data_IF_157877833707
#
_entry.id   IF_157877833707
#
_cell.length_a   1.000
_cell.length_b   1.000
_cell.length_c   1.000
_cell.angle_alpha   90.00
_cell.angle_beta   90.00
_cell.angle_gamma   90.00
#
_symmetry.space_group_name_H-M   'P 1'
#
loop_
_entity.id
_entity.type
_entity.pdbx_description
1 polymer ?
#
# COMPACT_ATOMS: atom_id res chain seq x y z
N UNK A 1 -10.14 1.87 0.03
CA UNK A 1 -9.95 1.38 1.68
C UNK A 1 -10.46 -0.30 1.23
N UNK A 2 -9.98 -1.13 2.44
CA UNK A 2 -10.02 -2.66 2.58
C UNK A 2 -10.49 -2.78 3.86
N UNK A 3 -11.51 -3.75 4.03
CA UNK A 3 -12.13 -4.65 5.40
C UNK A 3 -10.84 -6.01 4.67
N UNK A 4 -10.69 -6.47 6.34
CA UNK A 4 -9.14 -7.25 6.46
C UNK A 4 -8.36 -7.54 5.00
N UNK A 5 -7.07 -8.32 4.88
CA UNK A 5 -6.52 -8.45 3.99
C UNK A 5 -5.73 -9.78 4.09
N UNK A 6 -6.69 -10.32 3.65
CA UNK A 6 -6.24 -12.23 2.88
C UNK A 6 -4.63 -12.21 2.15
N UNK A 7 -4.61 -13.79 2.03
CA UNK A 7 -3.38 -13.53 1.44
C UNK A 7 -3.57 -13.14 -0.37
N UNK A 8 -2.01 -12.93 -1.01
CA UNK A 8 -1.97 -12.75 -2.21
C UNK A 8 -2.67 -11.71 -2.65
N UNK A 9 -2.94 -10.40 -1.97
CA UNK A 9 -4.00 -9.75 -1.81
C UNK A 9 -3.59 -8.75 -2.65
N UNK A 10 -2.43 -8.12 -3.74
CA UNK A 10 -1.88 -7.66 -4.40
C UNK A 10 -2.38 -8.40 -5.90
N UNK A 11 -2.43 -10.10 -5.72
CA UNK A 11 -3.35 -10.27 -7.13
C UNK A 11 -4.24 -10.01 -6.94
N UNK A 12 -5.53 -10.21 -5.72
CA UNK A 12 -6.61 -9.63 -5.67
C UNK A 12 -7.19 -8.35 -6.74
N UNK A 13 -6.38 -7.00 -5.83
CA UNK A 13 -6.46 -5.81 -6.30
C UNK A 13 -6.18 -5.70 -7.93
N UNK A 14 -5.19 -6.46 -8.06
CA UNK A 14 -4.91 -6.29 -9.24
C UNK A 14 -5.28 -6.90 -10.19
N UNK A 15 -6.33 -7.81 -9.96
CA UNK A 15 -7.58 -8.35 -11.35
C UNK A 15 -9.02 -7.44 -11.11
N UNK A 16 -8.97 -6.19 -10.21
CA UNK A 16 -10.03 -5.41 -10.34
C UNK A 16 -9.66 -4.02 -10.66
N UNK A 17 -8.05 -3.89 -11.40
CA UNK A 17 -7.76 -2.95 -11.69
C UNK A 17 -6.84 -2.01 -10.67
N UNK A 18 -7.01 -2.17 -9.28
CA UNK A 18 -6.03 -1.72 -8.09
C UNK A 18 -4.47 -1.74 -7.82
N UNK A 19 -4.07 -0.66 -7.76
CA UNK A 19 -2.53 -0.66 -7.37
C UNK A 19 -2.69 -0.85 -6.02
N UNK A 20 -1.42 -1.87 -5.08
CA UNK A 20 -1.63 -1.74 -3.61
C UNK A 20 -1.20 -0.19 -2.88
N UNK A 21 -0.42 0.65 -4.15
CA UNK A 21 -0.04 1.69 -3.28
C UNK A 21 -1.24 2.69 -3.39
N UNK A 22 -2.93 2.35 -4.40
CA UNK A 22 -3.44 3.05 -3.76
C UNK A 22 -4.71 2.84 -3.01
N UNK A 23 -4.28 1.54 -1.99
CA UNK A 23 -5.21 1.44 -0.81
C UNK A 23 -4.86 2.51 0.09
N UNK A 24 -5.50 3.48 0.37
CA UNK A 24 -5.34 4.63 1.57
C UNK A 24 -5.26 4.04 3.19
N UNK A 25 -6.06 2.68 3.25
CA UNK A 25 -6.53 2.25 4.53
C UNK A 25 -7.03 0.94 4.81
N UNK A 26 -6.73 0.29 5.53
CA UNK A 26 -7.67 -1.35 6.00
C UNK A 26 -8.05 -1.29 7.55
N UNK A 27 -9.45 -1.48 7.62
CA UNK A 27 -10.52 -1.95 8.61
C UNK A 27 -10.51 -3.20 8.95
N UNK A 28 -9.62 -3.71 10.59
CA UNK A 28 -9.28 -5.47 10.02
C UNK A 28 -10.45 -5.70 11.36
N UNK A 29 -10.84 -6.96 11.59
CA UNK A 29 -11.81 -7.58 12.11
C UNK A 29 -10.84 -8.58 12.88
N UNK A 30 -10.28 -9.39 12.77
CA UNK A 30 -9.15 -10.63 13.31
C UNK A 30 -7.98 -10.82 13.04
N UNK A 31 -7.09 -11.63 13.69
CA UNK A 31 -5.87 -11.90 12.67
C UNK A 31 -5.70 -13.67 12.82
N UNK A 32 -6.95 -13.96 11.97
CA UNK A 32 -7.11 -15.08 11.10
C UNK A 32 -6.49 -14.79 9.87
N UNK A 33 -5.44 -16.28 9.67
CA UNK A 33 -4.49 -16.21 8.43
C UNK A 33 -5.36 -15.89 7.07
N UNK A 34 -6.31 -15.89 6.76
CA UNK A 34 -6.85 -15.78 5.87
C UNK A 34 -7.43 -14.19 5.92
N UNK A 35 -7.62 -13.04 6.92
CA UNK A 35 -7.86 -12.42 7.15
C UNK A 35 -6.64 -11.06 7.42
N UNK A 36 -5.50 -12.08 7.90
CA UNK A 36 -4.41 -11.38 8.05
C UNK A 36 -3.11 -11.26 7.43
N UNK A 37 -3.19 -12.36 6.14
CA UNK A 37 -1.27 -12.51 5.73
C UNK A 37 -1.26 -11.84 4.97
N UNK A 38 -2.31 -10.38 4.15
CA UNK A 38 -1.78 -9.63 3.29
C UNK A 38 -1.13 -8.26 3.93
N UNK A 39 -1.42 -8.37 5.23
CA UNK A 39 -0.60 -7.41 6.10
C UNK A 39 0.81 -7.39 5.56
N UNK A 40 1.38 -8.54 4.99
CA UNK A 40 2.94 -8.39 5.10
C UNK A 40 3.54 -8.08 3.50
N UNK A 41 1.87 -7.81 2.79
CA UNK A 41 2.68 -6.93 1.23
C UNK A 41 2.18 -5.59 1.38
N UNK A 42 1.00 -5.04 2.22
CA UNK A 42 0.75 -4.20 2.49
C UNK A 42 2.11 -3.00 3.42
N UNK A 43 2.56 -3.57 4.22
CA UNK A 43 3.88 -3.56 4.82
C UNK A 43 4.99 -2.99 4.04
N UNK A 44 4.71 -3.48 2.64
CA UNK A 44 5.65 -3.20 1.66
C UNK A 44 5.14 -2.66 0.83
N UNK A 45 4.13 -1.35 0.63
CA UNK A 45 3.73 0.23 0.00
C UNK A 45 4.85 0.64 0.25
N UNK A 46 4.31 1.70 -0.39
CA UNK A 46 5.53 3.19 -0.76
C UNK A 46 4.81 4.04 -0.29
N UNK A 47 3.75 4.00 0.95
CA UNK A 47 3.68 4.84 1.59
C UNK A 47 2.92 3.55 2.95
N UNK A 48 3.16 4.83 4.41
CA UNK A 48 2.35 4.20 5.37
C UNK A 48 0.38 3.98 5.31
N UNK A 49 0.13 2.39 4.94
CA UNK A 49 -1.51 2.27 4.72
C UNK A 49 -2.24 2.59 6.37
N UNK A 50 -3.04 3.42 6.34
CA UNK A 50 -4.18 3.99 7.55
C UNK A 50 -4.80 2.35 7.54
N UNK A 51 -4.27 2.10 9.59
CA UNK A 51 -4.73 0.55 10.02
C UNK A 51 -5.75 1.16 10.86
N UNK A 52 -6.68 0.53 11.09
CA UNK A 52 -8.48 1.03 11.20
C UNK A 52 -8.30 -0.35 12.46
N UNK A 53 -8.75 -0.19 13.08
CA UNK A 53 -8.92 -1.41 14.23
C UNK A 53 -9.02 -1.11 15.53
N UNK A 54 -10.00 -2.18 16.57
CA UNK A 54 -9.74 -1.29 18.02
C UNK A 54 -8.26 -2.15 18.64
N UNK A 55 -7.88 -1.54 19.87
CA UNK A 55 -6.90 -1.86 20.34
C UNK A 55 -6.29 -3.05 20.77
N UNK A 56 -7.90 -3.90 20.66
CA UNK A 56 -7.51 -5.33 21.13
C UNK A 56 -6.91 -6.28 19.72
N UNK A 57 -8.00 -5.55 19.06
CA UNK A 57 -7.69 -6.54 17.57
C UNK A 57 -5.81 -6.12 17.26
N UNK A 58 -5.48 -4.58 17.40
CA UNK A 58 -4.44 -4.33 16.83
C UNK A 58 -3.43 -5.13 17.61
N UNK A 59 -3.52 -5.35 18.93
CA UNK A 59 -2.39 -5.40 20.11
C UNK A 59 -1.97 -7.13 19.59
N UNK A 60 -3.10 -7.71 19.62
CA UNK A 60 -3.13 -9.37 18.90
C UNK A 60 -2.63 -9.69 17.45
N UNK A 61 -3.07 -8.32 16.40
CA UNK A 61 -2.21 -8.56 15.53
C UNK A 61 -0.93 -8.35 15.13
N UNK A 62 -0.70 -7.20 15.79
CA UNK A 62 0.65 -6.67 16.08
C UNK A 62 1.84 -7.94 16.93
N UNK A 63 1.25 -8.40 18.16
CA UNK A 63 1.77 -9.65 18.44
C UNK A 63 1.86 -10.92 17.86
N UNK A 64 1.18 -11.29 16.72
CA UNK A 64 1.45 -12.18 15.91
C UNK A 64 2.46 -12.01 14.35
N UNK A 65 2.30 -10.74 13.70
CA UNK A 65 3.14 -10.04 12.67
C UNK A 65 4.46 -9.26 13.23
N UNK A 66 4.56 -8.90 14.38
CA UNK A 66 5.94 -8.79 14.48
C UNK A 66 6.89 -9.98 14.61
N UNK A 67 6.87 -11.03 14.97
CA UNK A 67 7.62 -12.40 14.55
C UNK A 67 7.85 -12.85 13.33
N UNK A 68 6.50 -12.81 12.49
CA UNK A 68 6.99 -12.80 11.01
C UNK A 68 7.11 -12.05 10.14
N UNK A 69 7.39 -10.66 10.54
CA UNK A 69 8.54 -9.76 10.18
C UNK A 69 9.51 -9.46 10.58
N UNK A 70 10.07 -10.57 11.46
CA UNK A 70 11.16 -10.35 12.50
C UNK A 70 11.32 -9.02 12.65
N UNK A 71 10.35 -8.48 13.39
CA UNK A 71 10.83 -6.93 14.19
C UNK A 71 10.34 -6.97 15.63
N UNK A 72 10.72 -5.99 16.53
CA UNK A 72 9.36 -5.59 17.30
C UNK A 72 8.77 -5.03 17.68
N UNK A 73 7.52 -5.53 18.51
CA UNK A 73 6.28 -4.72 18.56
C UNK A 73 5.90 -3.59 18.14
N UNK A 74 7.02 -2.68 18.94
CA UNK A 74 6.97 -1.48 18.65
C UNK A 74 7.35 -0.61 17.58
N UNK A 75 7.99 -1.46 16.07
CA UNK A 75 7.83 -1.07 14.98
C UNK A 75 6.76 -1.02 13.87
N UNK A 76 5.79 -1.66 14.84
CA UNK A 76 4.40 -2.00 13.70
C UNK A 76 3.76 -0.59 12.93
N UNK A 77 4.06 0.92 14.39
CA UNK A 77 3.46 2.09 13.51
C UNK A 77 4.31 2.87 12.71
N UNK A 78 5.87 2.32 12.43
CA UNK A 78 6.57 2.62 11.28
C UNK A 78 6.03 1.99 10.21
N UNK A 79 5.70 0.62 9.95
CA UNK A 79 4.69 0.05 8.48
C UNK A 79 3.58 0.80 8.15
N UNK A 80 2.68 0.89 8.95
CA UNK A 80 1.35 1.41 9.07
C UNK A 80 1.09 2.78 9.97
N UNK A 81 -0.09 3.62 9.57
CA UNK A 81 -0.77 4.68 10.24
C UNK A 81 -1.30 3.89 11.40
N UNK A 82 -1.27 3.77 12.71
CA UNK A 82 -2.56 3.21 13.60
C UNK A 82 -3.46 4.06 14.02
N UNK A 83 -5.14 3.94 13.61
CA UNK A 83 -6.35 4.69 13.66
C UNK A 83 -6.84 3.83 14.69
N UNK A 84 -6.70 3.58 16.09
CA UNK A 84 -7.68 2.86 17.10
C UNK A 84 -8.90 3.66 17.00
N UNK A 85 -10.00 2.20 17.05
CA UNK A 85 -11.41 2.81 17.22
C UNK A 85 -11.54 2.15 18.60
N UNK A 86 -12.44 3.00 18.39
CA UNK A 86 -13.45 2.48 19.91
C UNK A 86 -14.67 1.72 20.32
N UNK A 87 -15.02 0.79 20.81
CA UNK A 87 -16.05 -0.28 20.99
C UNK A 87 -17.46 0.31 20.66
N UNK A 88 -18.04 -0.23 20.37
CA UNK A 88 -19.73 0.57 20.53
C UNK A 88 -19.90 1.60 20.41
N UNK A 89 -18.88 2.50 19.91
CA UNK A 89 -19.05 3.58 19.09
C UNK A 89 -18.84 3.79 17.85
N UNK A 90 -19.66 5.14 17.29
CA UNK A 90 -19.43 5.47 15.45
C UNK A 90 -18.29 6.23 15.87
N UNK A 91 -17.19 6.25 15.17
CA UNK A 91 -16.01 6.84 15.21
C UNK A 91 -15.95 7.38 13.69
N UNK A 92 -15.98 8.78 13.62
CA UNK A 92 -16.37 9.20 11.98
C UNK A 92 -15.08 9.68 11.55
N UNK A 93 -14.59 8.80 10.51
CA UNK A 93 -13.13 9.42 9.24
C UNK A 93 -13.80 9.89 8.46
N UNK A 94 -13.99 10.97 8.19
CA UNK A 94 -14.13 11.69 6.67
C UNK A 94 -15.40 11.28 6.66
N UNK A 95 -16.25 11.85 7.32
CA UNK A 95 -17.31 11.58 6.87
C UNK A 95 -18.31 10.27 6.63
N UNK A 96 -17.33 8.90 7.00
CA UNK A 96 -17.71 7.61 6.71
C UNK A 96 -17.34 7.56 8.40
N UNK A 97 -18.75 7.10 8.81
CA UNK A 97 -18.67 6.62 10.42
C UNK A 97 -18.36 4.82 10.50
N UNK A 98 -17.81 4.69 11.59
CA UNK A 98 -17.20 3.50 11.65
C UNK A 98 -17.47 2.71 13.03
N UNK A 99 -18.55 1.59 13.29
CA UNK A 99 -18.53 1.27 14.73
C UNK A 99 -18.09 -0.21 14.65
N UNK A 100 -17.05 -0.36 15.43
CA UNK A 100 -16.52 -2.02 16.09
C UNK A 100 -17.27 -2.18 17.07
N UNK A 101 -17.89 -3.64 17.15
CA UNK A 101 -18.63 -4.37 17.85
C UNK A 101 -17.63 -5.91 18.03
N UNK A 102 -18.34 -5.97 19.81
CA UNK A 102 -17.48 -7.11 20.17
C UNK A 102 -17.69 -8.23 19.79
N UNK A 103 -17.17 -9.13 19.40
CA UNK A 103 -17.70 -10.87 19.08
C UNK A 103 -17.17 -11.39 19.48
N UNK A 104 -17.20 -12.76 20.24
CA UNK A 104 -17.07 -13.77 20.87
C UNK A 104 -16.26 -14.68 20.12
N UNK A 105 -15.32 -15.01 19.94
CA UNK A 105 -14.50 -15.82 18.98
C UNK A 105 -12.99 -16.19 19.15
N UNK A 106 -11.92 -17.71 19.07
CA UNK A 106 -11.52 -17.67 19.83
C UNK A 106 -9.85 -17.10 19.36
N UNK A 107 -9.81 -16.16 18.87
CA UNK A 107 -9.07 -14.84 18.24
C UNK A 107 -9.72 -13.25 18.68
N UNK A 108 -9.04 -12.25 18.96
CA UNK A 108 -9.70 -11.13 19.82
C UNK A 108 -10.08 -10.83 18.18
N UNK A 109 -11.44 -10.43 18.24
CA UNK A 109 -12.40 -10.14 17.41
C UNK A 109 -13.20 -9.27 17.50
N UNK A 110 -13.40 -8.41 16.17
CA UNK A 110 -14.63 -7.04 16.16
C UNK A 110 -15.29 -7.17 14.75
N UNK A 111 -16.94 -7.20 14.74
CA UNK A 111 -17.12 -6.38 13.54
C UNK A 111 -17.72 -5.66 13.62
N UNK A 112 -17.54 -5.02 12.34
CA UNK A 112 -17.68 -3.68 11.93
C UNK A 112 -19.32 -3.34 11.10
N UNK A 113 -19.33 -2.33 11.69
CA UNK A 113 -20.85 -1.41 11.40
C UNK A 113 -20.38 -0.20 10.55
N UNK A 114 -20.34 0.18 9.18
CA UNK A 114 -20.61 1.34 8.79
C UNK A 114 -21.65 1.94 8.58
N UNK A 115 -21.63 3.46 8.53
CA UNK A 115 -22.65 4.26 7.75
C UNK A 115 -22.46 5.48 7.26
N UNK A 116 -22.91 6.36 6.54
CA UNK A 116 -22.74 7.54 6.31
C UNK A 116 -24.11 8.69 5.94
N UNK A 117 -24.15 9.48 6.53
CA UNK A 117 -25.23 10.30 6.53
C UNK A 117 -25.21 10.78 4.83
N UNK A 118 -26.91 10.19 5.31
CA UNK A 118 -26.98 10.61 2.92
C UNK A 118 -28.70 11.25 2.75
N UNK A 119 -29.32 11.33 2.03
CA UNK A 119 -30.84 11.83 1.63
C UNK A 119 -31.79 11.23 2.39
N UNK A 120 -31.95 10.17 2.86
CA UNK A 120 -33.00 9.57 3.51
C UNK A 120 -32.64 9.35 4.55
N UNK A 121 -31.41 9.37 5.23
CA UNK A 121 -30.60 9.44 6.70
C UNK A 121 -29.57 8.89 6.12
N UNK A 122 -29.22 7.77 6.66
CA UNK A 122 -28.12 6.75 6.79
C UNK A 122 -27.96 5.45 6.07
N UNK A 123 -27.21 5.98 5.10
CA UNK A 123 -26.85 4.61 4.12
C UNK A 123 -25.83 3.18 4.99
N UNK A 124 -26.50 1.95 5.12
CA UNK A 124 -25.81 1.42 6.12
C UNK A 124 -25.11 -0.12 5.65
N UNK A 125 -23.77 -0.09 6.13
CA UNK A 125 -23.36 -1.49 5.66
C UNK A 125 -22.92 -2.38 6.94
N UNK A 126 -23.22 -3.62 7.60
CA UNK A 126 -22.51 -4.48 8.08
C UNK A 126 -21.54 -5.57 7.68
N UNK A 127 -20.49 -5.79 8.07
CA UNK A 127 -19.20 -6.48 8.35
C UNK A 127 -19.14 -8.07 9.39
N UNK A 128 -19.49 -8.79 9.35
CA UNK A 128 -19.83 -9.65 10.25
C UNK A 128 -18.80 -10.75 9.78
N UNK A 129 -17.36 -11.18 9.94
CA UNK A 129 -16.69 -11.64 9.96
C UNK A 129 -16.28 -12.46 11.15
N UNK A 130 -16.22 -14.01 10.94
CA UNK A 130 -15.73 -15.06 11.64
C UNK A 130 -16.63 -14.97 12.67
N UNK A 131 -18.58 -14.41 12.83
CA UNK A 131 -19.22 -14.33 13.72
C UNK A 131 -19.05 -15.81 14.28
N UNK A 132 -19.42 -16.20 15.76
CA UNK A 132 -20.52 -17.63 16.28
C UNK A 132 -21.40 -17.83 16.09
N UNK A 133 -22.10 -18.59 15.78
CA UNK A 133 -23.46 -19.22 15.67
C UNK A 133 -24.12 -19.43 16.84
N UNK A 134 -25.26 -19.04 16.75
CA UNK A 134 -26.16 -18.63 18.26
C UNK A 134 -25.65 -20.32 19.04
N UNK A 135 -26.21 -21.32 18.24
CA UNK A 135 -25.81 -22.93 19.41
C UNK A 135 -24.23 -22.68 19.75
N UNK A 136 -23.29 -21.91 19.43
CA UNK A 136 -21.85 -21.91 19.88
C UNK A 136 -21.79 -20.81 21.21
N UNK A 137 -22.49 -20.03 20.69
CA UNK A 137 -22.36 -18.66 21.50
C UNK A 137 -23.55 -18.99 22.97
N UNK A 138 -24.24 -20.26 22.74
CA UNK A 138 -25.26 -20.30 23.85
C UNK A 138 -24.49 -21.36 24.78
N UNK A 139 -23.62 -22.47 23.78
CA UNK A 139 -22.29 -23.67 24.63
C UNK A 139 -21.64 -22.33 25.62
N UNK A 140 -21.04 -21.20 25.12
CA UNK A 140 -20.11 -20.28 25.81
C UNK A 140 -20.68 -20.03 26.59
N UNK A 141 -21.94 -19.61 27.19
CA UNK A 141 -22.60 -19.12 28.20
C UNK A 141 -21.82 -19.87 29.60
N UNK A 142 -21.44 -18.69 30.47
CA UNK A 142 -20.80 -19.71 31.69
C UNK A 142 -20.93 -18.82 32.72
N UNK A 143 -21.79 -18.88 34.05
CA UNK A 143 -22.89 -18.04 35.17
C UNK A 143 -21.39 -18.18 36.11
N UNK A 144 -20.77 -18.43 36.24
CA UNK A 144 -19.35 -18.87 37.74
C UNK A 144 -18.61 -17.50 36.77
N UNK A 145 -18.39 -16.42 37.37
CA UNK A 145 -17.70 -15.62 36.62
C UNK A 145 -16.03 -15.88 36.82
N UNK A 146 -15.72 -17.17 37.66
CA UNK A 146 -14.26 -17.94 37.66
C UNK A 146 -13.90 -18.66 36.74
N UNK A 147 -14.74 -19.26 36.03
CA UNK A 147 -14.65 -19.82 35.37
C UNK A 147 -14.57 -19.64 33.61
N UNK A 148 -13.95 -19.77 32.80
CA UNK A 148 -13.76 -19.51 31.25
C UNK A 148 -15.44 -19.30 30.34
N UNK A 149 -15.91 -18.22 30.08
CA UNK A 149 -17.01 -17.99 29.53
C UNK A 149 -17.38 -16.59 29.52
N UNK A 150 -18.74 -16.55 28.44
CA UNK A 150 -19.60 -15.37 28.54
C UNK A 150 -20.70 -15.19 29.13
N UNK A 151 -21.31 -13.84 30.22
CA UNK A 151 -22.19 -14.01 30.88
C UNK A 151 -23.61 -14.36 29.63
N UNK A 152 -24.49 -14.32 30.45
CA UNK A 152 -26.19 -14.29 29.55
C UNK A 152 -26.28 -13.28 28.80
N UNK A 153 -25.53 -12.11 30.12
CA UNK A 153 -26.07 -10.46 29.42
C UNK A 153 -25.10 -10.31 28.27
N UNK A 154 -24.45 -10.81 28.33
CA UNK A 154 -23.06 -10.44 26.63
C UNK A 154 -23.40 -11.20 25.88
N UNK A 155 -23.63 -12.38 26.31
CA UNK A 155 -24.78 -13.30 24.81
C UNK A 155 -25.84 -12.60 24.16
N UNK A 156 -26.89 -12.13 25.33
CA UNK A 156 -27.94 -11.10 24.64
C UNK A 156 -27.12 -9.89 23.87
N UNK A 157 -26.46 -9.34 24.67
CA UNK A 157 -25.68 -8.18 23.76
C UNK A 157 -25.31 -8.66 22.34
N UNK A 158 -24.55 -9.54 22.16
CA UNK A 158 -23.67 -9.76 20.87
C UNK A 158 -24.83 -10.22 20.13
N UNK A 159 -26.01 -11.05 20.55
CA UNK A 159 -26.73 -11.70 19.82
C UNK A 159 -27.52 -10.42 19.18
N UNK A 160 -28.21 -9.47 19.95
CA UNK A 160 -29.36 -8.15 19.10
C UNK A 160 -27.72 -6.76 18.39
N UNK A 161 -26.97 -7.47 18.80
CA UNK A 161 -25.71 -6.34 17.25
C UNK A 161 -25.47 -7.48 16.16
N UNK A 162 -25.33 -9.12 16.36
CA UNK A 162 -25.28 -9.18 15.16
C UNK A 162 -26.62 -9.23 14.39
N UNK A 163 -28.15 -9.02 15.03
CA UNK A 163 -29.14 -9.35 14.49
C UNK A 163 -29.28 -7.30 14.02
N UNK A 164 -28.74 -6.47 14.66
CA UNK A 164 -28.68 -5.08 14.23
C UNK A 164 -29.06 -4.97 12.56
N UNK A 165 -29.88 -4.49 11.89
CA UNK A 165 -30.58 -4.21 10.48
C UNK A 165 -29.52 -3.08 9.56
N UNK A 166 -29.27 -3.44 8.79
CA UNK A 166 -28.68 -2.42 8.01
C UNK A 166 -29.47 -2.91 6.50
N UNK A 167 -28.71 -2.22 5.26
CA UNK A 167 -29.28 -2.06 4.44
C UNK A 167 -28.37 -3.42 3.25
N UNK A 168 -27.19 -3.60 3.86
CA UNK A 168 -26.45 -4.44 3.48
C UNK A 168 -25.23 -5.16 4.47
N UNK A 169 -25.64 -6.57 4.52
CA UNK A 169 -24.95 -7.30 5.53
C UNK A 169 -24.29 -8.36 4.96
N UNK A 170 -22.62 -8.51 4.96
CA UNK A 170 -22.09 -9.83 5.02
C UNK A 170 -21.93 -10.74 6.33
N UNK A 171 -22.07 -11.78 6.34
CA UNK A 171 -21.98 -12.59 7.30
C UNK A 171 -21.24 -13.96 6.98
N UNK A 172 -20.54 -14.48 7.78
CA UNK A 172 -20.27 -16.04 7.28
C UNK A 172 -20.70 -16.82 7.86
N UNK A 173 -20.72 -17.79 6.63
CA UNK A 173 -21.73 -19.17 6.94
C UNK A 173 -20.52 -20.59 7.02
N UNK A 174 -19.28 -20.39 7.10
CA UNK A 174 -18.67 -21.56 7.00
C UNK A 174 -19.05 -22.67 8.19
N UNK A 175 -19.90 -22.51 9.27
CA UNK A 175 -20.24 -23.47 10.10
C UNK A 175 -19.31 -24.11 11.33
N UNK A 176 -19.05 -25.03 11.47
CA UNK A 176 -18.44 -25.34 12.99
C UNK A 176 -18.25 -24.51 13.99
N UNK A 177 -17.42 -24.51 15.11
CA UNK A 177 -17.20 -23.91 15.90
C UNK A 177 -16.74 -22.32 15.82
N UNK A 178 -16.29 -22.15 14.68
CA UNK A 178 -15.61 -20.08 14.59
C UNK A 178 -16.18 -20.14 13.58
N UNK A 179 -17.53 -20.43 12.91
CA UNK A 179 -17.82 -19.61 11.61
C UNK A 179 -19.40 -19.26 12.19
N UNK A 180 -20.09 -18.75 11.66
CA UNK A 180 -21.84 -18.36 11.61
C UNK A 180 -22.37 -19.75 10.86
N UNK A 181 -23.61 -19.22 10.73
CA UNK A 181 -24.86 -20.13 10.55
C UNK A 181 -25.83 -19.34 9.17
N UNK A 182 -25.98 -19.38 8.07
CA UNK A 182 -27.18 -18.44 7.12
C UNK A 182 -28.21 -18.65 8.23
N UNK A 183 -28.75 -19.47 8.41
CA UNK A 183 -30.13 -20.11 9.17
C UNK A 183 -30.71 -19.22 10.81
N UNK A 184 -29.44 -18.92 11.49
CA UNK A 184 -29.54 -17.48 12.73
C UNK A 184 -29.85 -16.45 12.07
N UNK A 185 -30.32 -16.12 10.93
CA UNK A 185 -30.08 -14.91 10.17
C UNK A 185 -31.33 -15.13 9.72
N UNK A 186 -32.70 -15.80 9.60
CA UNK A 186 -33.82 -16.29 9.13
C UNK A 186 -34.28 -14.96 9.54
N UNK A 187 -34.74 -14.75 10.58
CA UNK A 187 -35.42 -13.43 11.25
C UNK A 187 -34.85 -12.28 11.22
N UNK A 188 -33.92 -11.91 10.50
CA UNK A 188 -32.72 -10.50 10.25
C UNK A 188 -33.34 -9.52 9.20
N UNK A 189 -33.73 -8.39 9.72
CA UNK A 189 -34.27 -6.97 8.70
C UNK A 189 -33.92 -6.30 7.72
N UNK A 190 -32.43 -6.59 7.30
CA UNK A 190 -31.35 -5.94 6.73
C UNK A 190 -32.23 -6.34 5.46
N UNK A 191 -31.74 -5.45 4.20
CA UNK A 191 -32.18 -5.34 2.87
C UNK A 191 -31.95 -6.10 2.11
N UNK A 192 -30.35 -6.63 2.44
CA UNK A 192 -29.67 -7.62 1.51
C UNK A 192 -28.72 -7.98 2.47
N UNK A 193 -29.03 -9.31 2.27
CA UNK A 193 -27.96 -10.11 3.07
C UNK A 193 -26.69 -11.29 2.28
N UNK A 194 -25.58 -10.85 2.15
CA UNK A 194 -24.69 -11.60 1.74
C UNK A 194 -24.02 -12.79 2.22
N UNK A 195 -24.00 -13.83 1.88
CA UNK A 195 -23.39 -15.25 2.35
C UNK A 195 -22.18 -15.39 1.78
N UNK A 196 -21.18 -15.19 3.41
CA UNK A 196 -19.94 -15.61 2.87
C UNK A 196 -19.07 -16.67 3.56
N UNK A 197 -17.90 -16.94 3.20
CA UNK A 197 -16.87 -18.07 3.82
C UNK A 197 -17.46 -19.19 3.93
N UNK A 198 -17.57 -19.36 3.03
CA UNK A 198 -18.15 -20.94 2.44
C UNK A 198 -17.23 -21.55 1.03
N UNK A 199 -16.58 -22.18 1.09
CA UNK A 199 -16.22 -22.98 -0.34
C UNK A 199 -17.71 -24.25 -1.47
N UNK A 200 -18.59 -24.51 -0.94
CA UNK A 200 -19.99 -24.99 -1.14
C UNK A 200 -20.47 -24.01 -1.70
N UNK A 201 -21.65 -24.68 -2.88
CA UNK A 201 -22.77 -23.96 -3.68
C UNK A 201 -23.44 -23.50 -2.42
N UNK A 202 -24.28 -22.51 -1.96
CA UNK A 202 -25.52 -22.39 -1.10
C UNK A 202 -26.79 -23.34 -1.70
N UNK A 203 -27.03 -23.51 -0.41
CA UNK A 203 -27.97 -24.90 -0.48
C UNK A 203 -29.68 -23.43 -0.75
N UNK A 204 -30.66 -24.45 -1.21
CA UNK A 204 -31.48 -23.59 -1.10
C UNK A 204 -32.53 -23.57 -0.26
N UNK A 205 -32.38 -23.80 1.18
CA UNK A 205 -32.39 -23.09 2.45
C UNK A 205 -31.49 -22.08 2.83
N UNK A 206 -30.50 -21.74 2.57
CA UNK A 206 -29.68 -20.53 2.37
C UNK A 206 -29.49 -19.77 1.41
N UNK A 207 -30.03 -19.64 0.16
CA UNK A 207 -30.57 -19.09 -0.78
C UNK A 207 -31.54 -18.17 -0.25
N UNK A 208 -32.48 -18.59 0.44
CA UNK A 208 -33.52 -18.37 0.87
C UNK A 208 -33.52 -17.00 1.84
N UNK A 209 -32.53 -16.81 2.74
CA UNK A 209 -31.70 -16.14 3.49
C UNK A 209 -30.79 -14.98 2.82
N UNK A 210 -30.25 -15.13 1.92
CA UNK A 210 -29.36 -14.32 1.52
C UNK A 210 -28.39 -14.61 -0.32
N UNK A 211 -27.40 -13.69 -0.90
CA UNK A 211 -27.20 -14.71 -1.74
C UNK A 211 -25.88 -14.64 -1.52
N UNK A 212 -24.86 -15.66 -2.60
CA UNK A 212 -23.68 -15.63 -2.33
C UNK A 212 -23.58 -14.64 -3.69
N UNK A 213 -22.21 -13.88 -3.93
CA UNK A 213 -21.67 -12.63 -4.59
C UNK A 213 -20.26 -13.85 -5.50
N UNK A 214 -19.87 -13.27 -6.87
CA UNK A 214 -18.96 -13.67 -7.25
C UNK A 214 -17.87 -12.77 -7.12
N UNK A 215 -16.83 -12.83 -7.38
CA UNK A 215 -15.21 -11.80 -7.23
C UNK A 215 -15.48 -10.53 -8.41
N UNK A 216 -15.18 -9.64 -7.73
CA UNK A 216 -15.67 -8.55 -8.18
C UNK A 216 -16.93 -7.74 -8.25
N UNK A 217 -17.97 -8.58 -7.78
CA UNK A 217 -19.19 -8.04 -7.49
C UNK A 217 -19.07 -6.22 -6.50
N UNK A 218 -20.05 -5.53 -6.70
CA UNK A 218 -19.98 -4.09 -6.45
C UNK A 218 -21.82 -4.12 -5.94
N UNK A 219 -21.73 -3.36 -4.67
CA UNK A 219 -23.15 -3.04 -4.44
C UNK A 219 -23.02 -1.14 -4.09
N UNK A 220 -23.51 -0.54 -4.90
CA UNK A 220 -23.17 1.02 -4.84
C UNK A 220 -24.45 1.46 -3.76
N UNK A 221 -24.17 1.83 -2.61
CA UNK A 221 -25.17 1.92 -1.35
C UNK A 221 -25.77 3.62 -1.72
N UNK A 222 -24.32 4.27 -1.94
CA UNK A 222 -24.48 5.62 -2.41
C UNK A 222 -23.67 6.18 -3.73
N UNK A 223 -24.52 6.61 -4.85
CA UNK A 223 -23.13 7.06 -6.26
C UNK A 223 -22.27 8.04 -5.82
N UNK A 224 -21.51 7.83 -6.16
CA UNK A 224 -20.03 8.83 -6.06
C UNK A 224 -20.36 9.52 -7.18
N UNK A 225 -20.40 10.98 -7.12
CA UNK A 225 -19.95 11.76 -7.96
C UNK A 225 -18.94 12.33 -8.17
N UNK A 226 -17.83 12.49 -7.15
CA UNK A 226 -16.37 12.69 -7.15
C UNK A 226 -15.80 12.19 -8.08
N UNK A 227 -14.73 12.52 -8.69
CA UNK A 227 -13.42 12.16 -9.61
C UNK A 227 -12.41 11.57 -8.43
N UNK A 228 -12.38 10.61 -7.76
CA UNK A 228 -11.14 10.44 -7.04
C UNK A 228 -9.77 10.08 -7.71
N UNK A 229 -10.27 9.54 -9.06
CA UNK A 229 -8.80 9.14 -10.43
C UNK A 229 -8.59 10.41 -10.19
N UNK A 230 -8.76 11.24 -10.83
CA UNK A 230 -8.38 12.55 -11.26
C UNK A 230 -7.91 13.59 -9.93
N UNK A 231 -8.61 13.57 -8.88
CA UNK A 231 -7.90 13.64 -7.22
C UNK A 231 -6.32 13.07 -7.20
N UNK A 232 -6.11 11.59 -7.04
CA UNK A 232 -5.24 11.32 -6.85
C UNK A 232 -4.32 11.16 -8.29
N UNK A 233 -4.58 11.56 -9.45
CA UNK A 233 -3.81 12.66 -10.60
C UNK A 233 -3.16 13.50 -9.80
N UNK A 234 -4.10 14.35 -9.89
CA UNK A 234 -3.52 16.02 -9.33
C UNK A 234 -2.53 15.90 -8.23
N UNK A 235 -2.41 15.01 -7.20
CA UNK A 235 -1.67 14.58 -5.94
C UNK A 235 -0.11 13.59 -6.75
N UNK A 236 -0.44 12.84 -7.74
CA UNK A 236 0.96 12.47 -8.37
C UNK A 236 1.36 13.95 -9.26
N UNK A 237 1.02 14.37 -10.39
CA UNK A 237 1.78 15.66 -10.48
C UNK A 237 2.26 16.29 -9.84
N UNK A 238 1.69 16.91 -8.50
CA UNK A 238 2.40 17.28 -7.70
C UNK A 238 3.91 16.75 -6.79
N UNK A 239 3.83 15.80 -6.73
CA UNK A 239 5.30 14.66 -6.61
C UNK A 239 5.77 15.13 -7.70
N UNK A 240 5.57 14.98 -9.00
CA UNK A 240 6.52 14.96 -9.82
C UNK A 240 7.22 17.22 -9.96
N UNK A 241 6.42 17.86 -9.68
CA UNK A 241 6.09 18.95 -10.15
C UNK A 241 5.81 20.03 -9.07
N UNK A 242 6.24 19.97 -7.44
CA UNK A 242 5.73 20.70 -5.93
C UNK A 242 6.06 22.04 -6.35
N UNK A 243 6.34 22.62 -6.70
CA UNK A 243 6.66 24.22 -6.87
C UNK A 243 5.55 24.45 -8.03
N UNK A 244 4.92 23.86 -9.23
CA UNK A 244 3.79 24.48 -9.64
C UNK A 244 2.28 24.68 -9.27
N UNK A 245 1.96 25.59 -9.50
CA UNK A 245 0.78 26.10 -9.43
C UNK A 245 -0.39 25.72 -9.62
N UNK A 246 -1.46 25.57 -8.70
CA UNK A 246 -2.21 24.42 -8.70
C UNK A 246 -3.53 24.61 -9.96
N UNK A 247 -3.76 25.82 -10.40
CA UNK A 247 -4.16 25.87 -11.68
C UNK A 247 -3.45 25.62 -13.25
N UNK A 248 -2.08 25.26 -12.97
CA UNK A 248 -1.46 24.37 -13.98
C UNK A 248 -1.46 23.12 -13.78
N UNK A 249 -1.95 22.88 -12.62
CA UNK A 249 -1.75 21.08 -12.51
C UNK A 249 -2.93 20.98 -12.77
N UNK A 250 -4.41 21.40 -12.88
CA UNK A 250 -5.37 21.63 -12.95
C UNK A 250 -6.22 21.65 -14.79
N UNK A 251 -4.94 22.43 -15.51
CA UNK A 251 -4.61 22.89 -16.93
C UNK A 251 -4.54 20.98 -17.54
N UNK A 252 -3.39 20.52 -16.91
CA UNK A 252 -3.31 18.97 -16.89
C UNK A 252 -4.47 18.10 -16.60
N UNK A 253 -4.99 18.13 -15.64
CA UNK A 253 -5.93 17.39 -15.06
C UNK A 253 -7.46 17.18 -16.39
N UNK A 254 -7.49 18.38 -16.96
CA UNK A 254 -8.58 18.87 -17.57
C UNK A 254 -8.33 17.92 -19.03
N UNK A 255 -7.40 17.15 -19.30
CA UNK A 255 -7.21 16.27 -20.32
C UNK A 255 -8.27 15.50 -20.79
N UNK A 256 -7.96 14.47 -21.78
CA UNK A 256 -8.76 13.43 -22.12
C UNK A 256 -8.60 11.75 -21.28
N UNK A 257 -9.84 11.52 -20.84
CA UNK A 257 -9.19 10.08 -20.06
C UNK A 257 -10.02 9.14 -20.73
N UNK A 258 -8.69 8.29 -20.36
CA UNK A 258 -9.73 6.61 -21.23
C UNK A 258 -9.04 4.99 -20.36
N UNK A 259 -10.24 4.29 -20.33
CA UNK A 259 -10.00 3.50 -19.69
C UNK A 259 -9.31 2.19 -20.69
N UNK A 260 -8.38 1.55 -20.13
CA UNK A 260 -7.52 0.74 -21.09
C UNK A 260 -7.53 -0.44 -20.47
N UNK A 261 -7.86 -1.75 -21.30
CA UNK A 261 -7.97 -3.22 -20.54
C UNK A 261 -6.48 -3.67 -20.57
N UNK A 262 -6.27 -4.71 -19.99
CA UNK A 262 -5.40 -5.39 -19.47
C UNK A 262 -4.52 -5.86 -21.03
N UNK A 263 -2.82 -5.90 -20.84
CA UNK A 263 -2.64 -6.33 -22.21
C UNK A 263 -2.76 -5.22 -23.07
N UNK A 264 -3.23 -4.13 -23.23
CA UNK A 264 -3.39 -2.85 -24.43
C UNK A 264 -1.98 -2.24 -24.04
N UNK A 265 -1.13 -1.86 -25.40
CA UNK A 265 0.43 -1.53 -25.46
C UNK A 265 -0.52 0.44 -25.62
N UNK A 266 0.25 0.98 -24.14
CA UNK A 266 0.32 2.44 -24.17
C UNK A 266 0.99 3.01 -25.10
N UNK A 267 2.10 2.66 -25.38
CA UNK A 267 3.14 3.54 -25.85
C UNK A 267 4.17 2.22 -26.29
N UNK A 268 4.67 2.25 -28.08
CA UNK A 268 5.55 1.43 -28.53
C UNK A 268 6.62 1.87 -28.54
N UNK A 269 7.37 0.87 -28.40
CA UNK A 269 9.65 0.48 -28.79
C UNK A 269 9.76 1.39 -30.14
N UNK A 270 10.24 2.57 -30.37
CA UNK A 270 10.78 3.29 -31.70
C UNK A 270 9.20 4.39 -31.81
N UNK A 271 8.33 4.44 -31.21
CA UNK A 271 6.82 5.60 -31.83
C UNK A 271 7.22 6.63 -31.03
N UNK A 272 7.13 7.42 -31.81
CA UNK A 272 7.37 9.08 -31.38
C UNK A 272 5.54 9.73 -31.00
N UNK A 273 5.73 9.61 -29.89
CA UNK A 273 5.10 9.91 -28.63
C UNK A 273 4.16 11.00 -29.04
N UNK A 274 2.92 11.13 -28.81
CA UNK A 274 2.40 12.60 -29.28
C UNK A 274 1.04 12.97 -28.13
N UNK A 275 1.47 12.34 -27.16
CA UNK A 275 0.74 12.48 -25.73
C UNK A 275 1.62 11.56 -24.71
N UNK A 276 2.02 12.71 -23.35
CA UNK A 276 2.47 12.20 -22.25
C UNK A 276 0.92 11.18 -21.65
N UNK A 277 1.15 10.42 -21.12
CA UNK A 277 0.06 9.02 -20.69
C UNK A 277 0.74 9.44 -18.64
N UNK A 278 -0.14 9.73 -18.11
CA UNK A 278 -0.58 9.57 -16.60
C UNK A 278 -1.59 8.45 -16.55
N UNK A 279 -0.72 7.57 -15.58
CA UNK A 279 -1.66 6.37 -15.12
C UNK A 279 -2.14 6.54 -14.24
N UNK A 280 -3.32 7.02 -14.43
CA UNK A 280 -4.81 7.12 -12.58
C UNK A 280 -4.87 6.50 -11.88
N UNK A 281 -4.92 4.92 -12.45
CA UNK A 281 -5.43 3.87 -11.67
C UNK A 281 -4.66 2.67 -12.11
N UNK A 282 -4.17 1.42 -11.64
CA UNK A 282 -4.07 0.19 -11.95
C UNK A 282 -2.52 0.07 -12.28
N UNK A 283 -1.82 -1.24 -13.04
CA UNK A 283 -0.21 -0.97 -13.03
C UNK A 283 -0.39 -1.17 -14.71
N UNK A 284 0.86 -1.21 -15.17
CA UNK A 284 1.52 -0.96 -16.22
C UNK A 284 2.67 -1.85 -16.35
N UNK A 285 3.31 -1.48 -17.39
CA UNK A 285 4.49 -2.48 -17.27
C UNK A 285 5.23 -1.82 -18.63
N UNK A 286 6.38 -1.67 -18.41
CA UNK A 286 7.63 -1.58 -19.23
C UNK A 286 8.32 -2.32 -19.49
N UNK A 287 8.30 -2.95 -21.10
CA UNK A 287 9.37 -4.31 -21.65
C UNK A 287 10.53 -3.34 -22.24
N UNK A 288 11.88 -3.58 -21.61
CA UNK A 288 12.72 -3.40 -21.97
C UNK A 288 13.21 -4.39 -23.52
N UNK A 289 14.00 -3.88 -24.54
CA UNK A 289 14.24 -4.38 -25.65
C UNK A 289 15.59 -4.80 -25.59
N UNK A 290 16.20 -3.97 -24.26
CA UNK A 290 18.39 -4.48 -24.39
C UNK A 290 17.98 -5.90 -23.48
N UNK A 291 17.77 -5.70 -22.18
CA UNK A 291 17.68 -6.50 -21.17
C UNK A 291 16.42 -7.57 -20.69
N UNK A 292 16.18 -8.38 -20.71
CA UNK A 292 14.93 -9.23 -20.94
C UNK A 292 14.66 -9.05 -19.40
N UNK A 293 14.26 -7.67 -19.22
CA UNK A 293 13.65 -6.95 -17.66
C UNK A 293 12.22 -6.44 -17.98
N UNK A 294 11.45 -6.93 -17.35
CA UNK A 294 10.09 -6.65 -17.39
C UNK A 294 10.02 -5.83 -15.72
N UNK A 295 9.84 -4.42 -15.96
CA UNK A 295 9.46 -3.23 -14.93
C UNK A 295 7.81 -2.99 -14.82
N UNK A 296 7.24 -3.20 -13.49
CA UNK A 296 6.01 -3.03 -12.83
C UNK A 296 5.95 -1.17 -12.90
N UNK A 297 5.01 -0.62 -13.37
CA UNK A 297 4.94 0.64 -13.34
C UNK A 297 3.50 0.90 -12.51
N UNK A 298 3.50 1.17 -11.14
CA UNK A 298 2.42 1.97 -10.51
C UNK A 298 1.48 2.66 -10.65
N UNK A 299 0.72 3.25 -10.26
CA UNK A 299 -0.45 4.42 -10.82
C UNK A 299 0.70 5.60 -10.40
N UNK A 300 -0.17 6.60 -11.29
CA UNK A 300 0.88 8.01 -10.70
C UNK A 300 2.24 7.99 -11.82
N UNK A 301 2.60 6.50 -12.69
CA UNK A 301 3.84 6.93 -13.59
C UNK A 301 3.02 7.92 -15.08
N UNK A 302 4.29 9.03 -15.17
CA UNK A 302 4.21 9.58 -16.41
C UNK A 302 4.93 8.41 -17.55
N UNK A 303 4.46 8.14 -18.43
CA UNK A 303 4.80 7.31 -20.04
C UNK A 303 4.95 8.61 -21.08
N UNK A 304 6.29 8.37 -21.60
CA UNK A 304 6.46 9.06 -22.82
C UNK A 304 6.65 10.84 -22.49
N UNK A 305 6.78 10.75 -21.27
CA UNK A 305 7.19 12.63 -20.96
C UNK A 305 8.41 13.21 -21.33
N UNK A 306 9.95 12.30 -21.97
CA UNK A 306 10.74 12.06 -22.20
C UNK A 306 10.83 12.65 -23.67
N UNK A 307 10.02 11.59 -24.19
CA UNK A 307 10.42 11.77 -26.02
C UNK A 307 9.62 12.91 -25.96
N UNK A 308 8.19 12.97 -25.86
CA UNK A 308 7.67 14.18 -25.82
C UNK A 308 8.28 15.66 -25.85
N UNK A 309 8.81 16.01 -24.77
CA UNK A 309 9.87 17.14 -24.26
C UNK A 309 11.27 17.05 -25.15
N UNK A 310 11.93 15.69 -25.57
CA UNK A 310 13.23 15.88 -26.69
C UNK A 310 12.72 15.91 -28.10
N UNK A 311 11.57 15.35 -28.35
CA UNK A 311 11.30 15.00 -29.62
C UNK A 311 11.84 13.47 -30.09
N UNK A 312 11.97 12.80 -29.25
CA UNK A 312 12.43 11.48 -29.25
C UNK A 312 11.47 10.40 -29.83
N UNK A 313 12.15 9.52 -29.85
CA UNK A 313 11.21 8.16 -30.02
C UNK A 313 11.14 7.33 -28.81
N UNK A 314 10.25 6.77 -28.04
CA UNK A 314 10.35 5.98 -26.99
C UNK A 314 11.53 5.18 -27.28
N UNK A 315 11.59 4.37 -25.79
CA UNK A 315 12.60 3.25 -25.56
C UNK A 315 11.94 2.27 -24.84
N UNK A 316 11.42 1.13 -25.61
CA UNK A 316 10.58 -0.10 -24.82
C UNK A 316 9.68 0.01 -25.44
N UNK A 317 8.15 -0.68 -25.15
CA UNK A 317 7.14 -1.11 -25.50
C UNK A 317 6.60 -1.14 -23.84
N UNK A 318 5.60 -0.54 -23.37
CA UNK A 318 4.68 0.00 -22.45
C UNK A 318 3.82 -0.31 -22.34
N UNK A 319 2.84 -1.38 -21.45
CA UNK A 319 1.87 -2.12 -21.49
C UNK A 319 0.95 -1.57 -20.73
N UNK A 320 -0.29 -1.96 -20.44
CA UNK A 320 -1.19 -2.13 -19.35
C UNK A 320 -1.68 -3.40 -18.74
N UNK A 321 -0.78 -3.65 -17.63
CA UNK A 321 -0.81 -5.24 -16.96
C UNK A 321 -1.81 -5.51 -16.30
N UNK A 322 -2.46 -4.69 -15.62
CA UNK A 322 -3.79 -4.89 -15.21
C UNK A 322 -5.32 -3.63 -15.90
N UNK A 323 -6.76 -3.76 -15.64
CA UNK A 323 -7.04 -2.83 -15.83
C UNK A 323 -6.76 -1.43 -15.72
N UNK A 324 -6.72 -0.12 -16.17
CA UNK A 324 -6.55 1.40 -16.06
C UNK A 324 -7.16 2.45 -16.28
N UNK A 325 -7.04 3.19 -15.46
CA UNK A 325 -7.37 4.50 -16.64
C UNK A 325 -6.28 5.38 -16.54
N UNK A 326 -6.12 5.95 -17.83
CA UNK A 326 -4.80 6.75 -17.79
C UNK A 326 -6.14 8.34 -18.56
N UNK A 327 -4.85 9.24 -17.86
CA UNK A 327 -4.73 10.71 -19.22
C UNK A 327 -3.91 11.00 -19.73
N UNK A 328 -4.55 11.64 -20.94
CA UNK A 328 -3.61 11.78 -21.79
C UNK A 328 -3.55 13.36 -22.03
N UNK A 329 -2.49 13.32 -21.85
CA UNK A 329 -1.80 15.15 -21.74
C UNK A 329 -0.78 15.09 -23.41
N UNK A 330 -1.50 15.95 -24.06
CA UNK A 330 -1.15 16.51 -25.44
C UNK A 330 0.29 16.91 -25.23
N UNK A 331 1.33 16.72 -26.16
CA UNK A 331 2.94 17.09 -26.10
C UNK A 331 2.43 18.22 -26.09
N UNK A 332 1.94 19.41 -26.81
CA UNK A 332 1.69 20.66 -26.88
C UNK A 332 1.77 21.05 -25.76
N UNK A 333 0.85 20.92 -24.77
CA UNK A 333 0.29 21.07 -23.55
C UNK A 333 1.52 21.18 -22.48
N UNK A 334 1.95 19.90 -22.29
CA UNK A 334 2.99 19.36 -21.97
C UNK A 334 4.35 19.92 -21.67
N UNK A 335 4.67 20.00 -23.04
CA UNK A 335 5.72 21.50 -23.33
C UNK A 335 5.97 22.85 -22.90
N UNK A 336 4.98 23.24 -23.31
CA UNK A 336 4.16 24.66 -22.78
C UNK A 336 4.36 24.56 -21.07
N UNK A 337 3.22 23.88 -20.10
CA UNK A 337 3.90 23.58 -18.86
C UNK A 337 5.06 23.61 -18.68
N UNK A 338 6.43 22.73 -19.02
CA UNK A 338 7.52 22.62 -18.76
C UNK A 338 8.10 23.81 -18.96
N UNK A 339 7.90 24.91 -20.31
CA UNK A 339 8.57 25.71 -21.00
C UNK A 339 8.19 27.07 -19.59
N UNK A 340 7.06 27.11 -19.31
CA UNK A 340 6.25 28.14 -18.38
C UNK A 340 7.28 28.12 -16.91
N UNK A 341 7.47 26.88 -16.62
CA UNK A 341 8.10 26.61 -14.83
C UNK A 341 9.49 26.50 -15.20
N UNK A 342 9.98 26.49 -16.14
CA UNK A 342 11.09 26.29 -16.59
C UNK A 342 12.25 24.58 -15.99
N UNK A 343 11.33 23.79 -16.26
CA UNK A 343 11.66 22.61 -15.45
C UNK A 343 12.50 21.79 -16.55
N UNK A 344 12.68 21.89 -18.04
CA UNK A 344 13.57 21.12 -18.51
C UNK A 344 14.54 20.41 -17.85
N UNK A 345 15.50 21.45 -17.18
CA UNK A 345 16.60 21.03 -16.34
C UNK A 345 16.59 19.91 -15.56
N UNK A 346 15.75 20.59 -14.26
CA UNK A 346 15.05 19.68 -13.09
C UNK A 346 14.86 18.17 -13.88
N UNK A 347 13.90 18.29 -14.45
CA UNK A 347 13.33 17.02 -15.31
C UNK A 347 14.50 15.83 -15.69
N UNK A 348 15.12 16.82 -16.64
CA UNK A 348 16.19 15.54 -17.14
C UNK A 348 17.72 15.40 -16.26
N UNK A 349 17.42 16.00 -15.01
CA UNK A 349 18.41 15.59 -14.06
C UNK A 349 17.59 14.58 -13.46
N UNK A 350 16.52 14.61 -12.62
CA UNK A 350 15.64 13.83 -11.68
C UNK A 350 15.33 12.79 -12.68
N UNK A 351 15.10 12.47 -13.81
CA UNK A 351 14.77 11.20 -14.64
C UNK A 351 16.19 10.45 -15.25
N UNK A 352 17.16 10.72 -15.28
CA UNK A 352 18.61 10.19 -15.24
C UNK A 352 18.79 9.30 -13.96
N UNK A 353 18.39 10.07 -12.70
CA UNK A 353 18.60 9.93 -11.32
C UNK A 353 17.49 8.27 -11.31
N UNK A 354 15.91 8.51 -11.53
CA UNK A 354 15.17 7.49 -11.38
C UNK A 354 15.83 6.23 -12.78
N UNK A 355 16.00 6.69 -13.67
CA UNK A 355 16.76 5.51 -14.08
C UNK A 355 17.86 4.53 -13.57
N UNK A 356 18.84 5.34 -12.58
CA UNK A 356 19.82 4.65 -11.72
C UNK A 356 18.88 3.65 -10.64
N UNK A 357 17.49 4.49 -10.14
CA UNK A 357 17.05 4.14 -8.90
C UNK A 357 16.00 3.02 -9.07
N UNK A 358 15.65 3.12 -9.97
CA UNK A 358 15.12 1.84 -11.17
C UNK A 358 15.87 0.51 -10.85
N UNK A 359 17.14 0.49 -11.22
CA UNK A 359 18.30 -0.58 -11.53
C UNK A 359 18.51 -0.93 -10.14
N UNK A 360 18.51 -0.39 -8.74
CA UNK A 360 18.47 -0.39 -7.50
C UNK A 360 18.22 -1.38 -6.77
N UNK A 361 18.47 -2.57 -6.29
CA UNK A 361 17.76 -3.17 -5.36
C UNK A 361 16.85 -2.28 -4.20
N UNK A 362 17.38 -1.53 -3.72
CA UNK A 362 16.54 -0.62 -2.67
C UNK A 362 15.43 -0.08 -3.21
N UNK A 363 15.60 0.61 -4.36
CA UNK A 363 14.53 1.83 -4.77
C UNK A 363 13.63 1.22 -5.78
N UNK A 364 14.25 -0.07 -6.63
CA UNK A 364 13.43 -0.64 -8.01
C UNK A 364 12.09 -1.16 -7.87
N UNK A 365 11.57 -1.71 -6.72
CA UNK A 365 10.81 -2.69 -7.19
C UNK A 365 9.70 -1.91 -5.98
N UNK A 366 8.31 -1.95 -6.36
CA UNK A 366 6.92 -0.80 -5.35
C UNK A 366 7.37 -0.02 -5.27
N UNK A 367 8.15 0.95 -5.61
CA UNK A 367 7.82 2.35 -5.62
C UNK A 367 7.41 2.69 -6.39
N UNK A 368 6.56 3.78 -6.45
CA UNK A 368 5.93 4.80 -7.79
C UNK A 368 6.70 5.97 -8.22
N UNK A 369 6.73 6.31 -9.67
CA UNK A 369 7.20 6.86 -10.17
C UNK A 369 7.22 8.47 -9.29
N UNK A 370 6.32 9.04 -9.00
CA UNK A 370 6.37 10.20 -8.30
C UNK A 370 7.32 10.41 -7.03
N UNK A 371 6.71 9.18 -6.22
CA UNK A 371 7.60 8.74 -5.15
C UNK A 371 9.53 8.79 -5.30
N UNK A 372 10.09 7.79 -6.38
CA UNK A 372 11.34 7.97 -6.73
C UNK A 372 11.71 9.39 -7.50
N UNK A 373 10.48 10.31 -7.87
CA UNK A 373 10.78 11.78 -8.13
C UNK A 373 11.04 12.47 -7.12
N UNK A 374 10.21 12.83 -6.21
CA UNK A 374 10.37 13.03 -4.84
C UNK A 374 12.02 12.91 -4.05
N UNK A 375 12.61 11.56 -4.14
CA UNK A 375 13.70 10.89 -3.90
C UNK A 375 14.57 11.92 -4.29
N UNK A 376 14.98 11.09 -5.85
CA UNK A 376 15.60 11.53 -6.85
C UNK A 376 16.13 13.48 -6.68
N UNK A 377 14.75 14.31 -6.58
CA UNK A 377 15.22 15.66 -6.56
C UNK A 377 15.95 15.50 -5.61
N UNK A 378 15.57 15.31 -4.46
CA UNK A 378 17.14 15.58 -2.85
C UNK A 378 18.18 14.97 -3.16
N UNK A 379 18.14 14.03 -4.14
CA UNK A 379 19.36 13.15 -4.14
C UNK A 379 20.83 14.16 -4.45
N UNK A 380 21.67 14.49 -4.20
CA UNK A 380 23.12 14.85 -4.41
C UNK A 380 24.19 13.58 -5.16
N UNK A 381 24.80 14.48 -6.36
CA UNK A 381 25.50 13.46 -6.96
C UNK A 381 27.31 14.48 -6.28
N UNK A 382 28.00 13.11 -6.07
CA UNK A 382 29.34 13.86 -5.43
C UNK A 382 30.45 12.38 -6.23
N UNK A 383 31.41 12.87 -6.71
CA UNK A 383 32.53 12.75 -7.59
C UNK A 383 33.76 12.74 -6.65
N UNK A 384 34.46 11.47 -6.07
CA UNK A 384 35.22 10.88 -5.25
C UNK A 384 36.10 10.25 -5.85
N UNK A 385 37.86 10.58 -5.65
CA UNK A 385 38.93 10.08 -6.52
C UNK A 385 39.48 9.03 -5.42
N UNK A 386 40.46 7.93 -6.16
CA UNK A 386 40.76 7.00 -5.36
C UNK A 386 41.57 7.44 -4.17
N UNK A 387 41.31 6.54 -3.07
CA UNK A 387 42.07 6.44 -2.20
C UNK A 387 41.11 7.81 -1.03
N UNK A 388 40.47 8.51 -1.84
CA UNK A 388 39.49 10.03 -1.15
C UNK A 388 38.37 9.55 0.01
N UNK A 389 38.57 9.64 1.59
CA UNK A 389 37.95 9.43 2.32
C UNK A 389 36.32 10.26 1.88
N UNK A 390 35.39 9.40 2.05
CA UNK A 390 34.22 9.48 1.98
C UNK A 390 33.22 9.60 3.18
N UNK A 391 32.95 11.16 3.54
CA UNK A 391 31.96 11.71 4.45
C UNK A 391 30.51 10.82 4.48
N UNK A 392 29.71 10.24 5.81
CA UNK A 392 29.15 9.75 5.03
C UNK A 392 27.30 11.02 5.42
N UNK A 393 26.24 10.92 4.93
CA UNK A 393 25.62 12.06 5.02
C UNK A 393 24.18 11.36 4.15
N UNK A 394 23.78 10.58 5.40
CA UNK A 394 22.68 9.83 5.28
C UNK A 394 22.86 9.08 4.77
N UNK A 395 21.50 8.59 3.70
CA UNK A 395 21.67 7.20 2.55
C UNK A 395 22.32 7.89 1.61
N UNK A 396 23.74 6.89 1.15
CA UNK A 396 24.59 7.08 0.18
C UNK A 396 24.65 5.86 -0.70
N UNK A 397 24.67 5.82 -1.80
CA UNK A 397 24.61 5.14 -3.34
C UNK A 397 25.51 4.99 -3.98
N UNK A 398 26.38 3.93 -4.01
CA UNK A 398 27.10 4.39 -5.69
C UNK A 398 26.46 3.75 -7.17
N UNK A 399 26.85 4.85 -7.36
CA UNK A 399 26.16 5.35 -9.03
C UNK A 399 27.13 4.57 -10.32
N UNK A 400 28.38 4.46 -9.75
CA UNK A 400 29.75 3.91 -10.51
C UNK A 400 30.95 4.21 -9.43
N UNK A 401 31.92 2.76 -9.94
CA UNK A 401 33.18 2.90 -8.72
C UNK A 401 32.51 1.62 -8.01
N UNK A 402 34.03 1.68 -7.05
CA UNK A 402 33.78 0.88 -5.80
C UNK A 402 34.34 1.55 -4.30
N UNK A 403 33.71 1.39 -3.56
CA UNK A 403 34.24 1.90 -1.87
C UNK A 403 34.27 0.52 -0.76
N UNK A 404 35.33 1.16 -0.39
CA UNK A 404 35.48 -0.14 0.79
C UNK A 404 35.05 0.26 1.92
N UNK A 405 34.34 -0.19 2.89
CA UNK A 405 33.25 0.46 3.98
C UNK A 405 34.30 -0.85 5.12
N UNK A 406 34.73 0.16 6.05
CA UNK A 406 35.14 -0.34 7.38
C UNK A 406 34.72 -0.34 8.75
N UNK A 407 34.62 -0.91 9.58
CA UNK A 407 33.63 -0.85 10.91
C UNK A 407 34.75 -0.13 11.76
N UNK A 408 34.51 0.92 12.36
CA UNK A 408 35.25 1.61 13.31
C UNK A 408 34.68 1.68 14.39
N UNK A 409 34.77 0.20 15.36
CA UNK A 409 33.84 -0.78 16.65
C UNK A 409 35.62 -0.25 16.87
N UNK A 410 35.94 -0.27 18.20
CA UNK A 410 36.77 -0.24 19.12
C UNK A 410 37.77 -1.98 19.76
N UNK A 411 36.93 -3.14 19.20
CA UNK A 411 36.89 -4.44 19.10
C UNK A 411 37.65 -5.03 17.67
N UNK A 412 38.99 -4.67 18.09
CA UNK A 412 40.22 -4.42 16.91
C UNK A 412 40.36 -6.15 17.11
N UNK A 413 39.79 -7.26 16.70
CA UNK A 413 39.67 -8.83 16.39
C UNK A 413 39.19 -9.37 15.18
N UNK A 414 38.33 -8.57 14.47
CA UNK A 414 37.63 -9.02 13.22
C UNK A 414 36.97 -7.80 12.16
N UNK A 415 37.74 -6.94 12.18
CA UNK A 415 37.34 -5.94 11.00
C UNK A 415 37.05 -6.69 9.71
N UNK A 416 35.57 -7.02 9.51
CA UNK A 416 35.14 -7.23 8.15
C UNK A 416 35.47 -5.83 7.18
N UNK A 417 36.32 -5.96 6.12
CA UNK A 417 35.83 -5.13 5.44
C UNK A 417 34.96 -5.40 4.28
N UNK A 418 33.83 -4.57 4.07
CA UNK A 418 32.76 -4.74 2.62
C UNK A 418 33.27 -3.87 2.17
N UNK A 419 33.40 -4.26 0.40
CA UNK A 419 33.38 -3.55 -0.88
C UNK A 419 31.67 -3.53 -1.07
N UNK A 420 31.34 -2.06 -1.73
CA UNK A 420 30.13 -2.03 -2.04
C UNK A 420 30.43 -1.29 -3.53
N UNK A 421 29.38 -2.00 -4.91
CA UNK A 421 30.02 -2.09 -5.95
C UNK A 421 28.53 -0.51 -6.42
N UNK A 422 28.55 -0.70 -7.60
CA UNK A 422 27.34 -0.34 -8.28
C UNK A 422 25.68 -0.64 -7.92
N UNK A 423 24.96 0.44 -7.36
CA UNK A 423 23.67 -0.12 -7.23
C UNK A 423 23.72 -0.63 -5.79
N UNK A 424 24.94 -0.76 -4.95
CA UNK A 424 24.98 -0.81 -3.41
C UNK A 424 24.77 0.12 -2.24
N UNK A 425 24.70 0.12 -1.27
CA UNK A 425 24.32 1.54 -0.18
C UNK A 425 24.75 1.12 0.87
N UNK A 426 24.94 2.51 1.90
CA UNK A 426 25.13 2.62 3.08
C UNK A 426 24.72 3.96 3.96
N UNK A 427 24.67 4.04 5.50
CA UNK A 427 24.69 5.20 5.81
C UNK A 427 22.98 5.05 6.89
N UNK A 428 22.23 4.46 6.75
CA UNK A 428 21.27 4.24 7.17
C UNK A 428 21.03 3.92 8.29
N UNK A 429 22.08 2.83 8.94
CA UNK A 429 22.11 1.67 9.78
C UNK A 429 21.49 2.24 11.21
N UNK A 430 21.73 3.57 11.55
CA UNK A 430 21.20 4.74 12.67
C UNK A 430 20.19 4.40 12.75
N UNK A 431 19.13 4.60 11.48
CA UNK A 431 17.43 5.20 11.31
C UNK A 431 16.91 3.67 12.07
N UNK A 432 17.40 2.75 11.66
CA UNK A 432 17.07 0.97 12.21
C UNK A 432 17.42 0.65 13.13
N UNK A 433 18.67 0.35 13.00
CA UNK A 433 19.24 -0.03 14.38
C UNK A 433 19.54 0.62 16.06
N UNK A 434 19.28 1.96 15.91
CA UNK A 434 19.27 3.14 16.64
C UNK A 434 20.58 2.78 17.03
N UNK A 435 21.62 2.11 16.78
CA UNK A 435 22.94 1.82 16.91
C UNK A 435 23.78 2.65 15.67
N UNK A 436 24.95 3.87 16.33
CA UNK A 436 25.61 4.61 15.03
C UNK A 436 26.82 3.41 14.91
N UNK A 437 26.35 2.92 13.39
CA UNK A 437 27.57 2.00 13.02
C UNK A 437 28.40 2.80 12.16
N UNK A 438 29.42 3.25 12.59
CA UNK A 438 30.55 4.56 12.61
C UNK A 438 31.28 3.98 11.19
N UNK A 439 30.83 3.87 9.89
CA UNK A 439 31.44 3.50 8.56
C UNK A 439 32.13 4.33 8.33
N UNK A 440 33.67 4.06 8.69
CA UNK A 440 34.86 4.74 7.83
C UNK A 440 34.68 3.99 6.31
N UNK A 441 34.44 4.86 5.11
CA UNK A 441 34.19 4.77 3.63
C UNK A 441 35.38 5.40 2.95
N UNK A 442 35.95 4.33 1.98
CA UNK A 442 37.11 4.85 1.49
C UNK A 442 36.92 4.58 -0.07
N UNK A 443 36.99 5.67 -1.09
CA UNK A 443 36.83 5.39 -2.47
C UNK A 443 37.91 4.26 -2.74
N UNK A 444 38.03 3.07 -3.25
CA UNK A 444 39.01 2.19 -3.97
C UNK A 444 38.93 2.69 -5.10
N UNK A 445 37.92 3.57 -6.38
CA UNK A 445 38.51 4.27 -7.48
C UNK A 445 37.77 5.11 -7.70
N UNK A 446 37.61 6.07 -8.58
CA UNK A 446 37.25 7.28 -8.76
C UNK A 446 35.69 6.69 -9.18
N UNK A 447 34.93 7.77 -8.12
CA UNK A 447 33.27 6.74 -7.83
C UNK A 447 32.97 8.03 -7.80
N UNK A 448 31.41 7.89 -8.48
CA UNK A 448 30.41 8.47 -8.77
C UNK A 448 29.14 8.00 -7.04
N UNK A 449 28.89 8.81 -6.19
CA UNK A 449 27.92 8.41 -4.90
C UNK A 449 27.33 9.38 -5.03
N UNK A 450 25.86 9.16 -5.21
CA UNK A 450 24.61 9.66 -4.97
C UNK A 450 24.39 9.75 -3.18
N UNK A 451 24.00 10.99 -2.38
CA UNK A 451 24.02 11.00 -0.95
C UNK A 451 22.30 11.59 -0.74
N UNK A 452 21.37 11.32 0.39
CA UNK A 452 20.50 11.70 0.58
C UNK A 452 20.64 12.18 2.24
N UNK A 453 20.60 13.03 2.35
CA UNK A 453 20.52 13.75 3.47
C UNK A 453 19.09 14.16 4.14
N UNK A 454 18.12 14.17 4.06
CA UNK A 454 16.96 14.15 4.27
C UNK A 454 16.50 12.84 4.42
N UNK A 455 16.65 12.43 5.51
CA UNK A 455 16.09 10.85 5.46
C UNK A 455 15.03 10.77 6.32
N UNK A 456 14.44 11.33 6.81
CA UNK A 456 13.09 11.46 6.95
C UNK A 456 11.85 11.40 5.63
N UNK A 457 11.95 11.58 4.38
CA UNK A 457 11.83 10.66 3.30
C UNK A 457 11.26 9.15 3.45
N UNK A 458 12.75 8.67 3.82
CA UNK A 458 12.48 7.35 3.68
C UNK A 458 12.18 6.83 5.10
N UNK A 459 11.93 7.11 5.67
CA UNK A 459 10.96 6.58 6.82
C UNK A 459 9.48 6.35 6.80
N UNK A 460 9.16 7.55 5.86
CA UNK A 460 8.02 7.50 5.47
C UNK A 460 7.20 6.39 4.34
N UNK A 461 8.60 5.21 4.15
CA UNK A 461 8.27 4.56 3.11
C UNK A 461 8.71 3.36 3.24
N UNK A 462 7.70 2.52 3.72
CA UNK A 462 7.74 0.99 4.51
C UNK A 462 8.94 -0.06 3.39
N UNK A 463 8.08 -0.07 2.31
CA UNK A 463 8.90 -0.91 1.56
C UNK A 463 10.55 -0.50 2.08
N UNK A 464 11.07 0.79 1.66
CA UNK A 464 12.55 1.16 2.08
C UNK A 464 12.83 0.62 3.42
N UNK A 465 12.08 1.04 3.98
CA UNK A 465 12.73 0.94 5.63
C UNK A 465 12.24 -0.64 5.96
N UNK A 466 12.10 -1.51 5.31
CA UNK A 466 11.84 -3.01 4.58
C UNK A 466 13.13 -3.73 4.26
N UNK A 467 14.12 -3.11 3.74
CA UNK A 467 15.00 -3.62 3.03
C UNK A 467 16.44 -3.09 3.28
N UNK A 468 16.42 -1.61 4.28
CA UNK A 468 17.49 -1.01 5.31
C UNK A 468 17.46 -2.30 6.32
N UNK A 469 16.31 -2.52 6.65
CA UNK A 469 16.20 -3.31 7.97
C UNK A 469 17.37 -4.73 7.68
N UNK A 470 16.87 -5.40 6.54
CA UNK A 470 17.27 -6.45 5.75
C UNK A 470 18.65 -6.74 5.42
N UNK A 471 18.99 -5.63 4.52
CA UNK A 471 20.95 -5.29 4.52
C UNK A 471 21.29 -5.00 5.84
N UNK A 472 20.92 -4.31 6.96
CA UNK A 472 21.76 -4.17 7.77
C UNK A 472 21.75 -5.34 8.98
N UNK A 473 21.08 -6.15 8.83
CA UNK A 473 20.68 -7.48 9.82
C UNK A 473 21.52 -8.04 8.81
N UNK A 474 21.84 -8.44 7.43
CA UNK A 474 22.77 -9.11 7.00
C UNK A 474 24.69 -8.42 7.19
N UNK A 475 24.97 -7.69 7.83
CA UNK A 475 25.79 -6.69 7.79
C UNK A 475 26.75 -6.50 9.23
N UNK A 476 25.41 -7.00 10.55
CA UNK A 476 25.52 -7.10 11.64
C UNK A 476 25.83 -8.61 11.87
#
# INVERSE_FOLDING_TARGET
>A
FLIDAGPNIALTLNAIGVDVNEVEGIFHTHAHDDHFAGLTTLARANHRIKYYSTALVRASVTKKLSPLLSISENEFEKYFEVCDLVFDKWNNIDGLEVRPVFSPHPVETNILYFRTLWENGYATYAHLADIASHDVLTKMVEVDKKLPGISPKLKKKVWEDYLSPVQVKKIDIGGGIIHGKAKDFLTDKSDKIILAHTAHKLTKDEEKIGCGVTFGSTDILIEGHEDYALQAGGNYLRGYYPNAEESEIHMLLNCKREPVSAGTILLKDQEKPEHVILVLTGVAELLSTNDKTHFQLSSGTLIGDLPVLFGLKSTGTFRALTYVEILKIPAVLFKEFVNRHRLLGQIKKTQNTIGFLRQTWLFGESISTPVQSQIAQKMKLRKYEKGASITCEGLMLVKDGKVELSDSGTEMQNSRNEVVEKGDFWGCEQMILNKALNSNAIALASSFIYSIAETEILEQIPIVRWKLLEQAHKRA
#
